data_IF_633573154241
#
_entry.id   IF_633573154241
#
_cell.length_a   1.000
_cell.length_b   1.000
_cell.length_c   1.000
_cell.angle_alpha   90.00
_cell.angle_beta   90.00
_cell.angle_gamma   90.00
#
_symmetry.space_group_name_H-M   'P 1'
#
loop_
_entity.id
_entity.type
_entity.pdbx_description
1 polymer ?
#
# COMPACT_ATOMS: atom_id res chain seq x y z
N UNK A 1 9.10 17.19 -1.94
CA UNK A 1 9.99 15.63 -1.37
C UNK A 1 9.38 14.70 -2.69
N UNK A 2 10.01 13.97 -2.80
CA UNK A 2 10.22 12.07 -3.67
C UNK A 2 9.12 11.44 -3.43
N UNK A 3 8.61 11.02 -4.17
CA UNK A 3 7.15 10.11 -4.18
C UNK A 3 7.96 8.57 -3.84
N UNK A 4 7.68 7.87 -3.13
CA UNK A 4 8.27 6.91 -3.12
C UNK A 4 7.02 5.40 -3.31
N UNK A 5 7.88 5.07 -4.42
CA UNK A 5 6.96 3.46 -5.05
C UNK A 5 7.20 2.84 -4.76
N UNK A 6 6.16 1.77 -4.86
CA UNK A 6 6.41 0.46 -4.09
C UNK A 6 6.13 -0.56 -4.81
N UNK A 7 7.23 -1.06 -5.32
CA UNK A 7 6.53 -1.96 -6.95
C UNK A 7 7.27 -3.18 -6.93
N UNK A 8 6.42 -4.24 -7.50
CA UNK A 8 7.11 -5.87 -7.04
C UNK A 8 7.16 -6.29 -8.95
N UNK A 9 8.38 -6.94 -8.74
CA UNK A 9 8.51 -6.80 -10.17
C UNK A 9 8.27 -8.40 -10.65
N UNK A 10 7.06 -8.35 -12.13
CA UNK A 10 6.63 -9.25 -12.56
C UNK A 10 7.36 -10.44 -13.07
N UNK A 11 8.24 -10.40 -13.31
CA UNK A 11 9.04 -11.63 -13.59
C UNK A 11 9.75 -12.70 -12.07
N UNK A 12 10.33 -11.98 -11.38
CA UNK A 12 10.68 -12.76 -10.01
C UNK A 12 9.87 -12.57 -8.41
N UNK A 13 8.88 -11.71 -8.52
CA UNK A 13 8.38 -11.44 -7.51
C UNK A 13 9.10 -10.35 -6.30
N UNK A 14 10.28 -10.21 -6.68
CA UNK A 14 10.74 -9.37 -5.66
C UNK A 14 10.09 -7.89 -5.08
N UNK A 15 10.28 -7.38 -4.32
CA UNK A 15 9.45 -6.13 -3.93
C UNK A 15 10.06 -5.55 -3.60
N UNK A 16 10.28 -3.80 -3.94
CA UNK A 16 11.23 -2.76 -3.70
C UNK A 16 10.58 -1.61 -3.84
N UNK A 17 10.85 -0.73 -3.14
CA UNK A 17 10.97 0.94 -2.86
C UNK A 17 11.55 1.59 -3.94
N UNK A 18 11.08 2.37 -5.16
CA UNK A 18 12.08 3.66 -5.36
C UNK A 18 11.48 4.82 -5.95
N UNK A 19 11.75 5.71 -6.10
CA UNK A 19 11.94 7.17 -6.70
C UNK A 19 11.80 7.35 -8.17
N UNK A 20 11.70 6.16 -8.94
CA UNK A 20 12.21 6.17 -10.51
C UNK A 20 11.90 5.04 -11.11
N UNK A 21 12.12 5.23 -12.34
CA UNK A 21 12.41 3.84 -13.32
C UNK A 21 13.66 3.16 -12.48
N UNK A 22 13.97 1.68 -12.46
CA UNK A 22 14.97 1.07 -12.03
C UNK A 22 14.93 -0.52 -12.61
N UNK A 23 16.14 -1.13 -12.36
CA UNK A 23 15.91 -2.18 -12.02
C UNK A 23 15.64 -3.21 -11.70
N UNK A 24 15.29 -4.49 -11.28
CA UNK A 24 15.35 -5.16 -10.32
C UNK A 24 16.84 -5.79 -9.82
N UNK A 25 16.82 -5.28 -8.86
CA UNK A 25 18.28 -5.99 -8.20
C UNK A 25 18.34 -7.20 -8.08
N UNK A 26 17.52 -8.15 -8.42
CA UNK A 26 17.42 -9.89 -8.35
C UNK A 26 17.62 -10.27 -9.72
N UNK A 27 16.67 -10.00 -10.44
CA UNK A 27 16.63 -10.57 -12.07
C UNK A 27 16.70 -9.10 -13.01
N UNK A 28 17.14 -8.24 -12.90
CA UNK A 28 17.91 -7.11 -13.68
C UNK A 28 16.85 -7.26 -14.60
N UNK A 29 15.42 -7.28 -14.32
CA UNK A 29 14.20 -6.67 -15.49
C UNK A 29 14.38 -5.17 -15.30
N UNK A 30 13.95 -4.77 -16.34
CA UNK A 30 13.22 -3.05 -16.24
C UNK A 30 12.08 -3.16 -15.51
N UNK A 31 11.59 -2.21 -14.81
CA UNK A 31 11.13 -1.32 -13.70
C UNK A 31 10.49 -0.21 -13.85
N UNK A 32 8.80 0.01 -14.07
CA UNK A 32 8.31 1.27 -14.77
C UNK A 32 7.20 1.91 -13.38
N UNK A 33 7.72 2.93 -13.18
CA UNK A 33 6.48 3.74 -12.28
C UNK A 33 5.51 4.54 -12.85
N UNK A 34 5.63 4.46 -14.23
CA UNK A 34 5.25 5.32 -15.17
C UNK A 34 3.94 4.17 -15.39
N UNK A 35 2.86 3.80 -14.63
CA UNK A 35 1.36 3.02 -14.85
C UNK A 35 0.43 3.58 -15.49
N UNK A 36 -0.65 3.12 -16.15
CA UNK A 36 -1.67 3.87 -16.30
C UNK A 36 -2.95 4.05 -15.13
N UNK A 37 -2.71 3.63 -14.08
CA UNK A 37 -3.27 3.76 -12.57
C UNK A 37 -2.53 3.69 -11.52
N UNK A 38 -3.16 3.64 -10.35
CA UNK A 38 -2.41 3.39 -8.73
C UNK A 38 -3.31 3.42 -7.85
N UNK A 39 -2.23 2.89 -6.84
CA UNK A 39 -3.23 3.24 -5.37
C UNK A 39 -2.15 3.30 -5.00
N UNK A 40 -2.57 5.08 -3.98
CA UNK A 40 -1.63 5.42 -2.98
C UNK A 40 -1.73 5.14 -1.51
N UNK A 41 -1.56 4.72 -0.90
CA UNK A 41 -1.81 4.02 0.66
C UNK A 41 -0.88 4.69 1.89
N UNK A 42 -1.74 5.32 2.81
CA UNK A 42 -1.54 5.78 3.78
C UNK A 42 -1.53 5.26 5.00
N UNK A 43 -0.69 5.35 5.95
CA UNK A 43 -0.66 5.15 7.35
C UNK A 43 -0.70 5.77 8.15
N UNK A 44 -2.07 6.09 8.86
CA UNK A 44 -2.04 7.32 9.68
C UNK A 44 -1.26 6.80 11.08
N UNK A 45 -0.30 7.96 11.74
CA UNK A 45 0.10 7.89 12.85
C UNK A 45 -0.70 7.54 13.94
N UNK A 46 0.07 6.49 15.24
CA UNK A 46 -0.14 6.54 16.07
C UNK A 46 -0.02 6.98 17.36
N UNK A 47 0.11 7.03 18.42
CA UNK A 47 0.64 6.99 19.84
C UNK A 47 1.04 5.81 20.83
N UNK A 48 0.67 4.73 20.08
CA UNK A 48 0.90 3.69 20.67
C UNK A 48 2.62 3.04 20.21
N UNK A 49 2.79 3.45 19.10
CA UNK A 49 3.82 3.32 18.61
C UNK A 49 4.80 1.27 18.67
N UNK A 50 3.73 0.88 19.22
CA UNK A 50 4.26 -0.54 19.20
C UNK A 50 3.70 -1.38 18.27
N UNK A 51 2.78 -1.15 17.27
CA UNK A 51 2.33 -1.87 16.51
C UNK A 51 3.75 -1.72 15.38
N UNK A 52 3.94 -2.88 14.92
CA UNK A 52 5.18 -3.06 13.87
C UNK A 52 4.70 -2.19 12.58
N UNK A 53 5.16 -2.99 12.08
CA UNK A 53 4.57 -2.80 10.24
C UNK A 53 3.50 -3.50 9.75
N UNK A 54 2.88 -3.03 8.73
CA UNK A 54 1.74 -3.50 8.55
C UNK A 54 2.15 -4.46 6.96
N UNK A 55 1.71 -5.35 6.84
CA UNK A 55 2.07 -6.19 5.96
C UNK A 55 0.96 -6.13 4.69
N UNK A 56 1.22 -5.86 3.85
CA UNK A 56 0.70 -5.53 2.54
C UNK A 56 -0.08 -6.63 1.40
N UNK A 57 -1.00 -6.54 1.01
CA UNK A 57 -1.50 -7.93 0.42
C UNK A 57 -2.26 -7.26 -0.64
N UNK A 58 -1.46 -7.50 -2.23
CA UNK A 58 -2.58 -7.20 -3.23
C UNK A 58 -2.98 -8.19 -3.84
N UNK A 59 -4.33 -8.64 -4.11
CA UNK A 59 -4.59 -10.10 -4.64
C UNK A 59 -4.61 -10.74 -4.14
N UNK A 60 -3.96 -10.93 -2.73
CA UNK A 60 -3.42 -12.30 -2.38
C UNK A 60 -1.69 -12.13 -1.88
N UNK A 61 -1.08 -11.28 -3.08
CA UNK A 61 0.18 -11.40 -3.31
C UNK A 61 1.01 -10.32 -2.12
N UNK A 62 2.21 -11.16 -1.41
CA UNK A 62 2.59 -9.32 -0.59
C UNK A 62 3.51 -8.84 -1.19
N UNK A 63 3.45 -7.31 -1.15
CA UNK A 63 4.27 -6.24 -1.31
C UNK A 63 4.62 -5.48 -0.03
N UNK A 64 4.89 -6.58 0.78
CA UNK A 64 6.19 -5.72 1.92
C UNK A 64 4.92 -4.85 3.07
N UNK A 65 6.12 -4.51 3.84
CA UNK A 65 4.84 -3.40 4.77
C UNK A 65 4.96 -1.73 4.67
N UNK A 66 4.20 -1.49 5.29
CA UNK A 66 3.63 0.12 5.46
C UNK A 66 4.17 0.26 7.24
N UNK A 67 4.97 1.35 7.44
CA UNK A 67 5.37 1.66 8.64
C UNK A 67 4.53 3.33 9.07
N UNK A 68 4.55 3.33 10.34
CA UNK A 68 3.92 4.23 10.82
C UNK A 68 4.05 6.01 10.21
N UNK A 69 3.07 6.13 9.87
CA UNK A 69 3.21 7.26 9.04
C UNK A 69 3.62 7.53 7.52
N UNK A 70 3.61 6.58 6.73
CA UNK A 70 4.79 6.31 5.89
C UNK A 70 3.18 6.15 4.86
N UNK A 71 4.01 6.61 3.47
CA UNK A 71 3.10 6.70 2.37
C UNK A 71 3.22 6.20 1.32
N UNK A 72 2.63 5.06 0.19
CA UNK A 72 3.51 4.67 -0.53
C UNK A 72 2.14 4.36 -1.80
N UNK A 73 3.33 4.53 -2.92
CA UNK A 73 2.46 4.74 -4.49
C UNK A 73 2.58 3.08 -5.07
N UNK A 74 1.74 2.71 -5.27
CA UNK A 74 1.63 1.46 -6.03
C UNK A 74 1.05 1.56 -7.55
N UNK A 75 2.39 1.52 -8.31
CA UNK A 75 1.97 1.69 -10.01
C UNK A 75 1.27 0.53 -10.22
N UNK A 76 -0.05 0.55 -11.06
CA UNK A 76 -0.71 -0.59 -11.00
C UNK A 76 -1.61 -0.73 -12.72
N UNK A 77 -1.59 -1.41 -13.80
CA UNK A 77 -2.49 -1.60 -14.64
C UNK A 77 -4.02 -1.52 -14.05
N UNK A 78 -4.63 -1.01 -15.17
CA UNK A 78 -6.16 -1.10 -14.97
C UNK A 78 -6.96 -2.56 -14.35
N UNK A 79 -7.56 -2.23 -13.03
CA UNK A 79 -8.16 -3.72 -12.87
C UNK A 79 -8.75 -3.83 -11.71
N UNK A 80 -9.55 -4.53 -11.37
CA UNK A 80 -10.01 -4.87 -9.83
C UNK A 80 -9.23 -5.81 -9.23
N UNK A 81 -8.99 -5.15 -7.75
CA UNK A 81 -7.72 -5.23 -6.49
C UNK A 81 -8.36 -5.68 -5.10
N UNK A 82 -7.97 -6.48 -4.61
CA UNK A 82 -8.34 -6.37 -2.98
C UNK A 82 -7.03 -6.66 -2.44
N UNK A 83 -7.23 -4.95 -1.63
CA UNK A 83 -6.27 -4.68 -0.78
C UNK A 83 -6.22 -5.46 0.90
N UNK A 84 -5.56 -6.43 1.28
CA UNK A 84 -5.49 -6.52 2.35
C UNK A 84 -4.25 -6.20 3.33
N UNK A 85 -4.47 -5.69 4.64
CA UNK A 85 -3.80 -5.48 5.89
C UNK A 85 -3.45 -6.88 6.71
N UNK A 86 -2.36 -7.10 7.38
CA UNK A 86 -1.80 -7.90 7.95
C UNK A 86 -1.28 -7.16 9.01
N UNK A 87 -1.97 -7.62 10.53
CA UNK A 87 -1.51 -6.65 11.56
C UNK A 87 -0.75 -8.40 12.46
N UNK A 88 -0.07 -8.82 12.74
CA UNK A 88 0.44 -9.66 13.47
C UNK A 88 -0.17 -10.93 12.88
N UNK A 89 0.07 -11.74 14.58
CA UNK A 89 -1.51 -12.78 14.46
C UNK A 89 -2.24 -12.84 14.75
N UNK A 90 -3.61 -13.20 13.60
CA UNK A 90 -5.17 -12.91 14.16
C UNK A 90 -5.84 -11.80 14.30
N UNK A 91 -5.24 -10.59 13.94
CA UNK A 91 -6.11 -9.54 13.98
C UNK A 91 -6.63 -9.29 12.53
N UNK A 92 -8.29 -9.12 12.68
CA UNK A 92 -9.12 -8.50 11.48
C UNK A 92 -8.57 -7.29 11.10
N UNK A 93 -8.73 -7.29 9.96
CA UNK A 93 -8.90 -5.60 9.11
C UNK A 93 -10.04 -5.92 8.08
N UNK A 94 -10.82 -5.33 7.68
CA UNK A 94 -11.52 -5.18 6.28
C UNK A 94 -10.67 -5.32 5.08
N UNK A 95 -10.70 -5.95 4.38
CA UNK A 95 -10.11 -5.74 2.35
C UNK A 95 -11.22 -4.81 1.86
N UNK A 96 -10.26 -3.85 1.13
CA UNK A 96 -10.49 -3.15 0.56
C UNK A 96 -11.08 -3.76 -1.23
N UNK A 97 -11.81 -3.31 -1.46
CA UNK A 97 -11.82 -4.14 -2.76
C UNK A 97 -12.35 -2.80 -3.61
N UNK A 98 -11.28 -2.67 -4.94
CA UNK A 98 -11.28 -1.19 -5.60
C UNK A 98 -11.26 -1.95 -6.95
N UNK A 99 -11.44 -0.77 -7.97
CA UNK A 99 -11.41 -0.93 -9.21
C UNK A 99 -10.87 -0.10 -9.94
N UNK A 100 -9.83 -0.05 -10.67
CA UNK A 100 -8.88 1.06 -11.43
C UNK A 100 -9.38 1.06 -12.96
N UNK A 101 -9.80 1.99 -13.59
CA UNK A 101 -10.14 2.40 -14.71
C UNK A 101 -9.96 3.68 -15.46
N UNK A 102 -9.76 3.61 -17.09
CA UNK A 102 -9.21 5.20 -17.53
C UNK A 102 -10.38 6.18 -16.62
N UNK A 103 -11.67 5.97 -16.32
CA UNK A 103 -12.02 7.16 -15.77
C UNK A 103 -12.10 7.63 -14.44
N UNK A 104 -11.34 6.46 -13.76
CA UNK A 104 -10.88 6.53 -12.33
C UNK A 104 -9.21 5.76 -11.63
N UNK A 105 -8.37 6.43 -12.13
CA UNK A 105 -7.06 5.65 -12.65
C UNK A 105 -6.37 5.91 -11.05
N UNK A 106 -7.06 6.44 -9.96
CA UNK A 106 -6.37 6.60 -8.70
C UNK A 106 -7.10 5.93 -7.89
N UNK A 107 -6.47 5.64 -6.82
CA UNK A 107 -7.68 4.98 -5.62
C UNK A 107 -6.69 5.58 -4.54
N UNK A 108 -7.42 6.16 -3.69
CA UNK A 108 -6.41 6.38 -2.33
C UNK A 108 -7.07 6.10 -1.07
N UNK A 109 -6.12 5.40 -0.45
CA UNK A 109 -6.69 4.17 1.00
C UNK A 109 -5.69 4.73 1.96
N UNK A 110 -6.22 4.75 2.97
CA UNK A 110 -5.73 4.64 4.64
C UNK A 110 -5.30 3.45 5.74
N UNK A 111 -4.84 3.49 6.18
CA UNK A 111 -4.80 2.18 7.52
C UNK A 111 -4.66 2.79 8.11
N UNK A 112 -5.05 2.13 9.58
CA UNK A 112 -5.22 3.05 11.30
C UNK A 112 -5.66 1.71 11.85
N UNK A 113 -4.59 2.26 13.22
CA UNK A 113 -5.11 1.38 14.65
C UNK A 113 -6.05 2.17 15.39
N UNK A 114 -7.36 1.82 15.71
CA UNK A 114 -8.64 2.19 16.19
C UNK A 114 -8.28 1.43 17.67
N UNK A 115 -7.77 2.23 18.64
CA UNK A 115 -8.04 1.83 19.99
C UNK A 115 -9.31 1.56 20.56
N UNK A 116 -9.30 0.59 21.18
CA UNK A 116 -10.73 -0.43 21.52
C UNK A 116 -10.47 -0.40 22.83
N UNK A 117 -11.61 -1.12 23.44
CA UNK A 117 -11.65 -1.07 24.94
C UNK A 117 -10.85 -2.30 25.57
N UNK A 118 -11.07 -3.71 24.72
CA UNK A 118 -10.11 -4.67 25.08
C UNK A 118 -9.26 -5.05 24.65
N UNK A 119 -9.38 -4.70 23.06
CA UNK A 119 -8.28 -4.94 22.05
C UNK A 119 -8.21 -4.22 20.96
N UNK A 120 -7.09 -3.52 20.22
CA UNK A 120 -7.12 -2.29 19.23
C UNK A 120 -7.31 -3.26 18.39
N UNK A 121 -8.60 -2.57 17.19
CA UNK A 121 -8.43 -3.19 15.71
C UNK A 121 -7.58 -2.30 15.31
N UNK A 122 -8.07 -2.79 13.57
CA UNK A 122 -7.60 -2.18 12.40
C UNK A 122 -8.29 -1.48 11.41
N UNK A 123 -8.00 -0.60 11.00
CA UNK A 123 -9.30 -0.55 9.58
C UNK A 123 -8.44 0.02 8.53
N UNK A 124 -9.44 -0.11 7.37
CA UNK A 124 -8.57 0.35 5.89
C UNK A 124 -10.04 1.18 5.37
N UNK A 125 -9.70 2.10 4.78
CA UNK A 125 -10.88 2.82 4.31
C UNK A 125 -10.72 3.97 2.69
N UNK A 126 -11.34 3.55 1.74
CA UNK A 126 -11.08 4.59 1.48
C UNK A 126 -11.29 6.07 1.12
N UNK A 127 -9.60 6.69 1.05
CA UNK A 127 -9.34 8.51 1.66
C UNK A 127 -9.85 9.32 0.30
N UNK A 128 -9.89 10.62 0.56
CA UNK A 128 -9.52 11.21 -0.20
C UNK A 128 -7.63 11.94 -0.76
N UNK A 129 -7.41 12.68 -2.33
CA UNK A 129 -6.06 13.34 -1.95
C UNK A 129 -5.64 13.96 -0.86
N UNK A 130 -6.63 14.82 -0.34
CA UNK A 130 -7.09 15.26 0.89
C UNK A 130 -6.15 15.09 1.79
N UNK A 131 -6.56 13.80 2.41
CA UNK A 131 -5.72 13.43 3.58
C UNK A 131 -4.49 12.44 3.26
N UNK A 132 -3.99 12.10 2.03
CA UNK A 132 -2.87 11.90 1.77
C UNK A 132 -1.42 13.16 1.91
N UNK A 133 -0.40 12.27 2.61
CA UNK A 133 0.58 13.62 3.09
C UNK A 133 0.98 14.19 2.01
N UNK A 134 1.34 15.43 2.45
CA UNK A 134 2.23 16.21 1.26
C UNK A 134 4.00 15.86 1.25
N UNK A 135 4.14 15.05 0.20
CA UNK A 135 5.68 14.77 -0.05
C UNK A 135 6.75 15.83 -0.68
#
# INVERSE_FOLDING_TARGET
>A
MAIKYRIKCPQCGEVLNTYHDTQCPKCRNNLYVNQPAMLQLYRKGNFYGFAGAFGIYINGQPYGHIGNKESLIFPLPYGTYNLHIAVGVSRKCNDLLFTLTPETPRMYAKTYIKPGFWTNSFGIEVATPDEMPND
#
